data_IF_976184326433
#
_entry.id   IF_976184326433
#
_cell.length_a   1.000
_cell.length_b   1.000
_cell.length_c   1.000
_cell.angle_alpha   90.00
_cell.angle_beta   90.00
_cell.angle_gamma   90.00
#
_symmetry.space_group_name_H-M   'P 1'
#
loop_
_entity.id
_entity.type
_entity.pdbx_description
1 polymer ?
#
# COMPACT_ATOMS: atom_id res chain seq x y z
N UNK A 1 33.59 -14.75 65.40
CA UNK A 1 32.58 -14.59 64.24
C UNK A 1 33.35 -15.76 63.66
N UNK A 2 32.43 -16.86 63.84
CA UNK A 2 32.65 -18.16 62.87
C UNK A 2 32.28 -18.01 61.37
N UNK A 3 32.77 -18.47 60.51
CA UNK A 3 32.47 -18.62 58.98
C UNK A 3 31.31 -19.62 58.98
N UNK A 4 30.53 -19.93 60.06
CA UNK A 4 28.91 -20.29 59.53
C UNK A 4 28.16 -18.96 59.93
N UNK A 5 28.64 -17.88 60.86
CA UNK A 5 27.48 -16.87 60.69
C UNK A 5 28.22 -15.69 59.00
N UNK A 6 29.08 -15.70 58.53
CA UNK A 6 29.10 -15.14 57.40
C UNK A 6 28.57 -15.70 56.17
N UNK A 7 28.20 -17.15 56.15
CA UNK A 7 27.69 -18.09 55.25
C UNK A 7 25.79 -17.94 55.26
N UNK A 8 25.67 -17.76 56.60
CA UNK A 8 24.58 -17.37 56.63
C UNK A 8 23.53 -16.02 56.33
N UNK A 9 24.36 -14.69 56.49
CA UNK A 9 24.09 -13.82 56.20
C UNK A 9 24.30 -13.40 54.96
N UNK A 10 25.26 -14.40 53.97
CA UNK A 10 25.12 -14.54 52.50
C UNK A 10 23.89 -15.16 51.98
N UNK A 11 23.00 -16.14 52.46
CA UNK A 11 21.84 -16.73 51.88
C UNK A 11 20.27 -16.09 52.23
N UNK A 12 20.46 -15.02 53.47
CA UNK A 12 19.63 -14.18 53.68
C UNK A 12 19.27 -13.08 52.81
N UNK A 13 20.11 -12.27 51.43
CA UNK A 13 20.73 -10.97 51.01
C UNK A 13 20.33 -11.58 49.71
N UNK A 14 19.43 -12.49 49.35
CA UNK A 14 19.22 -13.25 48.02
C UNK A 14 17.51 -13.26 47.30
N UNK A 15 16.60 -12.69 48.33
CA UNK A 15 15.17 -13.01 48.21
C UNK A 15 14.61 -12.31 48.03
N UNK A 16 15.14 -10.71 47.70
CA UNK A 16 14.40 -9.93 47.25
C UNK A 16 14.54 -9.14 46.01
N UNK A 17 14.15 -10.19 44.75
CA UNK A 17 14.50 -9.22 43.69
C UNK A 17 12.48 -9.67 42.84
N UNK A 18 12.30 -8.30 42.92
CA UNK A 18 11.19 -7.67 42.63
C UNK A 18 10.65 -8.68 41.73
N UNK A 19 9.38 -9.89 42.15
CA UNK A 19 8.40 -10.40 41.34
C UNK A 19 7.46 -9.43 40.88
N UNK A 20 7.92 -8.53 39.60
CA UNK A 20 7.10 -7.51 38.80
C UNK A 20 7.03 -8.35 37.78
N UNK A 21 5.72 -8.94 37.70
CA UNK A 21 4.88 -9.31 36.57
C UNK A 21 5.75 -9.91 35.30
N UNK A 22 6.27 -11.37 35.72
CA UNK A 22 6.23 -12.45 34.30
C UNK A 22 5.03 -12.35 34.00
N UNK A 23 4.41 -11.90 32.88
CA UNK A 23 3.88 -12.19 31.84
C UNK A 23 3.28 -13.58 31.34
N UNK A 24 2.74 -14.45 31.86
CA UNK A 24 2.59 -15.84 31.54
C UNK A 24 2.92 -15.68 30.20
N UNK A 25 4.09 -16.16 29.55
CA UNK A 25 4.75 -16.31 28.06
C UNK A 25 3.14 -17.38 27.30
N UNK A 26 2.97 -17.00 26.34
CA UNK A 26 1.93 -17.66 25.29
C UNK A 26 2.04 -19.08 25.72
N UNK A 27 1.37 -19.53 26.09
CA UNK A 27 0.83 -21.18 26.25
C UNK A 27 1.58 -21.99 25.55
N UNK A 28 2.28 -22.83 24.85
CA UNK A 28 2.81 -23.42 23.86
C UNK A 28 1.27 -23.87 22.85
N UNK A 29 0.80 -22.43 22.17
CA UNK A 29 0.38 -22.95 21.11
C UNK A 29 1.01 -24.09 20.11
N UNK A 30 1.24 -25.39 20.28
CA UNK A 30 1.73 -26.72 19.19
C UNK A 30 0.97 -26.12 17.96
N UNK A 31 0.83 -25.17 17.24
CA UNK A 31 0.66 -24.40 16.21
C UNK A 31 1.72 -26.09 14.76
N UNK A 32 1.33 -27.07 15.14
CA UNK A 32 0.98 -27.56 13.94
C UNK A 32 -0.18 -27.92 13.38
N UNK A 33 -0.25 -26.56 12.66
CA UNK A 33 -1.15 -26.21 11.61
C UNK A 33 -0.80 -27.13 10.27
N UNK A 34 -1.45 -27.90 9.94
CA UNK A 34 -0.49 -28.71 9.00
C UNK A 34 -0.73 -27.84 8.12
N UNK A 35 -0.21 -27.28 6.87
CA UNK A 35 0.00 -26.57 5.70
C UNK A 35 -0.92 -27.33 4.95
N UNK A 36 -2.14 -26.36 4.94
CA UNK A 36 -2.85 -26.41 3.51
C UNK A 36 -2.27 -26.41 2.17
N UNK A 37 -1.60 -27.47 1.35
CA UNK A 37 -0.89 -27.57 0.30
C UNK A 37 -2.04 -27.19 -0.71
N UNK A 38 -2.24 -25.67 -1.07
CA UNK A 38 -3.00 -25.79 -2.55
C UNK A 38 -2.48 -26.75 -3.45
N UNK A 39 -3.74 -27.16 -4.50
CA UNK A 39 -3.77 -27.58 -5.37
C UNK A 39 -2.75 -27.15 -6.54
N UNK A 40 -3.06 -25.94 -6.84
CA UNK A 40 -1.97 -25.29 -7.78
C UNK A 40 -0.74 -23.87 -7.10
N UNK A 41 -0.70 -24.46 -6.06
CA UNK A 41 0.26 -23.61 -5.66
C UNK A 41 1.61 -23.25 -5.99
N UNK A 42 2.16 -24.28 -6.90
CA UNK A 42 3.22 -24.09 -7.63
C UNK A 42 3.14 -23.24 -8.54
N UNK A 43 1.86 -23.41 -9.53
CA UNK A 43 1.70 -22.67 -10.79
C UNK A 43 1.84 -20.89 -10.39
N UNK A 44 0.58 -20.86 -8.91
CA UNK A 44 0.80 -19.38 -8.73
C UNK A 44 1.82 -18.89 -8.32
N UNK A 45 3.04 -19.35 -7.85
CA UNK A 45 4.36 -19.00 -6.86
C UNK A 45 4.71 -18.85 -8.38
N UNK A 46 4.71 -19.59 -9.70
CA UNK A 46 5.52 -19.09 -10.95
C UNK A 46 5.18 -17.88 -10.98
N UNK A 47 3.74 -17.65 -11.16
CA UNK A 47 3.13 -16.38 -11.63
C UNK A 47 3.37 -15.18 -11.07
N UNK A 48 3.87 -15.44 -9.62
CA UNK A 48 4.83 -14.28 -8.63
C UNK A 48 5.25 -13.24 -9.11
N UNK A 49 5.66 -12.72 -9.39
CA UNK A 49 7.28 -11.60 -9.96
C UNK A 49 7.94 -11.95 -8.92
N UNK A 50 8.89 -12.38 -9.22
CA UNK A 50 10.31 -12.61 -8.62
C UNK A 50 11.32 -11.90 -8.96
N UNK A 51 11.75 -10.50 -7.67
CA UNK A 51 12.27 -9.75 -7.71
C UNK A 51 13.47 -10.18 -7.04
N UNK A 52 14.98 -10.68 -7.65
CA UNK A 52 15.96 -11.27 -7.11
C UNK A 52 16.78 -10.08 -6.61
N UNK A 53 16.66 -8.88 -6.81
CA UNK A 53 17.07 -7.25 -6.38
C UNK A 53 16.31 -6.55 -6.57
N UNK A 54 16.39 -5.41 -5.18
CA UNK A 54 15.68 -4.14 -5.39
C UNK A 54 16.71 -3.32 -6.02
N UNK A 55 16.95 -2.55 -7.41
CA UNK A 55 18.06 -1.70 -8.11
C UNK A 55 17.21 -0.25 -7.18
N UNK A 56 16.11 -0.10 -7.60
CA UNK A 56 15.36 1.30 -6.68
C UNK A 56 14.08 0.85 -6.28
N UNK A 57 13.92 1.54 -5.12
CA UNK A 57 12.94 1.72 -4.68
C UNK A 57 11.64 2.91 -4.82
N UNK A 58 10.48 3.20 -5.39
CA UNK A 58 9.98 4.38 -6.02
C UNK A 58 8.69 3.92 -5.05
N UNK A 59 8.48 3.21 -4.26
CA UNK A 59 6.99 3.13 -3.36
C UNK A 59 6.94 4.63 -2.94
N UNK A 60 4.96 4.16 -2.42
CA UNK A 60 4.69 5.28 -1.39
C UNK A 60 5.12 5.52 -0.31
N UNK A 61 5.04 6.66 0.23
CA UNK A 61 5.25 6.93 1.58
C UNK A 61 4.22 6.64 2.22
N UNK A 62 2.96 6.56 2.01
CA UNK A 62 2.12 6.39 2.86
C UNK A 62 1.07 5.00 2.22
N UNK A 63 -0.12 4.84 2.96
CA UNK A 63 -0.86 3.41 2.45
C UNK A 63 -1.35 4.23 1.33
N UNK A 64 -1.52 2.72 0.43
CA UNK A 64 -2.15 2.79 -1.08
C UNK A 64 -3.61 2.81 -0.94
N UNK A 65 -4.11 3.91 -0.95
CA UNK A 65 -6.27 3.71 -1.19
C UNK A 65 -6.71 3.08 -2.40
N UNK A 66 -5.78 3.88 -3.74
CA UNK A 66 -6.55 3.05 -4.93
C UNK A 66 -5.61 2.38 -5.90
N UNK A 67 -5.77 1.65 -6.60
CA UNK A 67 -5.20 1.11 -7.41
C UNK A 67 -6.21 1.11 -9.13
N UNK A 68 -5.55 1.75 -9.97
CA UNK A 68 -6.35 1.73 -11.65
C UNK A 68 -5.22 1.00 -12.55
N UNK A 69 -5.58 0.53 -13.63
CA UNK A 69 -5.62 -0.05 -14.49
C UNK A 69 -5.95 0.26 -15.42
N UNK A 70 -5.24 1.19 -16.74
CA UNK A 70 -6.07 1.78 -17.64
C UNK A 70 -6.19 0.51 -18.23
N UNK A 71 -7.50 0.70 -19.30
CA UNK A 71 -8.16 -0.39 -20.61
C UNK A 71 -7.02 -0.24 -21.60
N UNK A 72 -6.78 -0.56 -22.50
CA UNK A 72 -6.17 -0.63 -24.08
C UNK A 72 -5.02 0.32 -23.84
N UNK A 73 -4.49 0.32 -22.66
CA UNK A 73 -2.92 1.00 -22.43
C UNK A 73 -2.22 -0.03 -21.35
N UNK A 74 -1.22 0.39 -21.19
CA UNK A 74 -0.25 -0.61 -20.55
C UNK A 74 0.31 0.12 -19.37
N UNK A 75 -0.68 0.73 -18.80
CA UNK A 75 -0.25 1.52 -17.69
C UNK A 75 -1.60 1.15 -16.34
N UNK A 76 -1.04 1.23 -14.95
CA UNK A 76 -1.13 1.34 -13.89
C UNK A 76 -1.07 2.32 -12.90
N UNK A 77 -1.73 2.63 -12.20
CA UNK A 77 -1.97 4.18 -11.81
C UNK A 77 -2.43 3.70 -10.01
N UNK A 78 -1.43 4.10 -9.01
CA UNK A 78 -1.66 3.81 -8.02
C UNK A 78 -1.57 5.32 -7.52
N UNK A 79 -2.78 5.44 -6.25
CA UNK A 79 -2.49 7.06 -5.07
C UNK A 79 -2.88 6.34 -4.07
N UNK A 80 -2.21 7.14 -3.06
CA UNK A 80 -1.78 7.16 -1.47
C UNK A 80 -2.95 7.92 -0.59
N UNK A 81 -2.78 7.79 1.01
CA UNK A 81 -3.55 8.87 1.68
C UNK A 81 -3.20 9.91 1.79
N UNK A 82 -1.64 10.04 1.41
CA UNK A 82 -0.96 11.31 1.16
C UNK A 82 -1.26 12.20 -0.05
N UNK A 83 -2.22 11.98 -0.86
CA UNK A 83 -2.34 12.71 -1.96
C UNK A 83 -1.92 12.46 -3.15
N UNK A 84 -0.32 11.51 -3.22
CA UNK A 84 0.37 11.16 -4.31
C UNK A 84 -0.44 10.48 -4.95
N UNK A 85 -0.15 10.62 -6.42
CA UNK A 85 -0.72 9.88 -7.54
C UNK A 85 1.14 9.29 -8.36
N UNK A 86 1.02 7.95 -8.68
CA UNK A 86 1.92 7.23 -9.44
C UNK A 86 1.99 6.32 -10.12
N UNK A 87 2.16 6.94 -11.65
CA UNK A 87 2.27 5.96 -13.04
C UNK A 87 3.21 5.17 -13.09
N UNK A 88 2.71 4.02 -13.56
CA UNK A 88 3.48 2.97 -13.71
C UNK A 88 2.92 2.61 -15.03
N UNK A 89 4.27 1.79 -15.66
CA UNK A 89 4.07 0.82 -17.21
C UNK A 89 4.00 -0.47 -16.67
N UNK A 90 3.47 -0.73 -17.06
CA UNK A 90 3.58 -2.56 -17.49
C UNK A 90 4.49 -3.24 -18.88
N UNK A 91 5.33 -3.68 -18.12
CA UNK A 91 6.51 -4.45 -19.20
C UNK A 91 5.97 -6.15 -19.09
N UNK A 92 6.71 -6.80 -20.22
CA UNK A 92 6.37 -8.29 -20.35
C UNK A 92 6.75 -8.68 -18.65
N UNK A 93 7.35 -8.09 -17.94
CA UNK A 93 8.46 -9.11 -16.85
C UNK A 93 8.58 -8.12 -16.02
N UNK A 94 7.89 -6.70 -15.75
CA UNK A 94 8.26 -5.76 -14.65
C UNK A 94 7.35 -5.05 -14.47
N UNK A 95 7.31 -3.86 -13.66
CA UNK A 95 6.47 -2.41 -13.92
C UNK A 95 7.05 -1.54 -13.63
N UNK A 96 7.68 -0.81 -14.63
CA UNK A 96 8.63 0.32 -14.28
C UNK A 96 7.83 1.87 -14.01
N UNK A 97 8.31 2.51 -13.30
CA UNK A 97 8.06 3.56 -13.13
C UNK A 97 7.80 4.76 -14.09
N UNK A 98 6.82 5.42 -14.17
CA UNK A 98 7.29 6.56 -14.93
C UNK A 98 7.19 8.00 -14.47
N UNK A 99 5.85 8.51 -13.76
CA UNK A 99 5.77 9.57 -13.27
C UNK A 99 5.24 9.58 -11.93
N UNK A 100 5.77 10.89 -11.22
CA UNK A 100 5.03 10.94 -9.82
C UNK A 100 4.56 12.06 -9.78
N UNK A 101 3.08 12.49 -9.28
CA UNK A 101 2.49 13.48 -8.90
C UNK A 101 2.20 13.85 -7.23
N UNK A 102 2.57 15.13 -6.79
CA UNK A 102 1.83 15.39 -5.43
C UNK A 102 0.57 16.01 -5.67
N UNK A 103 -0.13 14.89 -6.06
CA UNK A 103 -1.78 15.65 -6.88
C UNK A 103 -2.84 16.83 -6.18
N UNK A 104 -2.78 16.11 -4.86
CA UNK A 104 -3.39 16.53 -3.68
C UNK A 104 -2.70 16.67 -2.47
N UNK A 105 -3.36 18.06 -1.70
CA UNK A 105 -3.18 18.75 -0.38
C UNK A 105 -3.68 17.74 0.59
N UNK A 106 -4.73 16.73 0.72
CA UNK A 106 -5.75 15.89 1.01
C UNK A 106 -5.74 14.46 0.33
N UNK A 107 -6.53 13.44 1.47
CA UNK A 107 -6.76 12.17 1.22
C UNK A 107 -7.39 12.20 -0.37
N UNK A 108 -6.97 11.27 -1.39
CA UNK A 108 -8.11 10.75 -2.43
C UNK A 108 -9.09 10.00 -2.04
N UNK A 109 -10.31 10.06 -2.62
CA UNK A 109 -11.61 9.48 -1.64
C UNK A 109 -11.94 8.82 -2.97
N UNK A 110 -11.47 9.59 -4.27
CA UNK A 110 -12.59 8.87 -5.40
C UNK A 110 -11.52 8.93 -6.78
N UNK A 111 -11.16 7.51 -7.77
CA UNK A 111 -10.40 7.68 -8.85
C UNK A 111 -11.53 7.19 -9.85
N UNK A 112 -11.20 7.92 -11.00
CA UNK A 112 -11.94 6.80 -12.29
C UNK A 112 -10.69 6.93 -13.30
N UNK A 113 -10.93 6.10 -14.52
CA UNK A 113 -9.94 5.87 -15.88
C UNK A 113 -11.12 6.15 -16.83
N UNK A 114 -10.84 7.09 -17.61
CA UNK A 114 -11.72 6.62 -18.99
C UNK A 114 -11.87 5.22 -19.84
N UNK A 115 -12.70 5.00 -20.43
CA UNK A 115 -12.66 4.09 -21.15
C UNK A 115 -11.58 3.73 -21.95
N UNK A 116 -11.33 4.57 -22.81
CA UNK A 116 -10.36 4.39 -23.98
C UNK A 116 -9.21 4.55 -23.06
N UNK A 117 -9.00 4.74 -21.59
CA UNK A 117 -7.77 4.48 -20.81
C UNK A 117 -6.27 5.92 -21.32
N UNK A 118 -7.04 6.85 -21.76
CA UNK A 118 -6.04 8.36 -22.42
C UNK A 118 -6.45 8.93 -20.91
N UNK A 119 -7.17 8.96 -20.33
CA UNK A 119 -7.49 10.15 -18.85
C UNK A 119 -7.85 9.10 -18.02
N UNK A 120 -7.15 10.00 -16.81
CA UNK A 120 -7.37 9.32 -15.38
C UNK A 120 -8.20 11.06 -14.66
N UNK A 121 -8.68 10.42 -13.48
CA UNK A 121 -9.29 11.56 -12.77
C UNK A 121 -9.01 10.86 -11.31
N UNK A 122 -8.96 12.02 -10.78
CA UNK A 122 -8.85 11.94 -9.02
C UNK A 122 -9.41 12.91 -8.22
N UNK A 123 -9.71 12.54 -7.02
CA UNK A 123 -11.39 13.42 -6.56
C UNK A 123 -10.59 13.47 -5.25
N UNK A 124 -10.33 14.46 -4.15
CA UNK A 124 -9.70 14.79 -2.92
C UNK A 124 -10.73 14.95 -2.02
N UNK A 125 -10.59 14.93 -0.91
CA UNK A 125 -11.64 14.92 0.43
C UNK A 125 -11.80 16.49 0.59
N UNK A 126 -10.85 17.37 -0.08
CA UNK A 126 -10.73 19.22 -0.04
C UNK A 126 -11.66 19.49 -1.39
N UNK A 127 -12.46 18.33 -1.94
CA UNK A 127 -13.13 19.12 -3.22
C UNK A 127 -12.39 19.11 -4.29
N UNK A 128 -10.88 18.82 -4.33
CA UNK A 128 -10.00 19.18 -5.58
C UNK A 128 -10.32 17.82 -6.29
N UNK A 129 -10.61 18.53 -7.60
CA UNK A 129 -10.45 17.42 -8.76
C UNK A 129 -9.73 17.68 -10.00
N UNK A 130 -8.67 16.50 -9.81
CA UNK A 130 -7.83 16.21 -11.17
C UNK A 130 -7.79 16.05 -12.03
N UNK A 131 -7.54 16.13 -13.63
CA UNK A 131 -7.70 15.34 -14.70
C UNK A 131 -6.50 15.24 -14.83
N UNK A 132 -6.01 14.24 -15.39
CA UNK A 132 -4.86 13.71 -16.26
C UNK A 132 -4.21 13.06 -17.59
N UNK A 133 -3.87 13.52 -17.90
CA UNK A 133 -3.49 12.32 -19.54
C UNK A 133 -2.48 11.34 -19.43
N UNK A 134 -3.12 10.55 -19.32
CA UNK A 134 -2.25 9.31 -19.05
C UNK A 134 -1.30 9.12 -19.86
N UNK A 135 -1.47 9.03 -21.26
CA UNK A 135 -0.23 9.18 -22.68
C UNK A 135 1.10 9.51 -22.55
N UNK A 136 0.71 11.50 -22.18
CA UNK A 136 1.06 12.32 -22.09
C UNK A 136 1.73 12.70 -20.75
N UNK A 137 1.29 11.73 -19.47
CA UNK A 137 1.23 12.30 -18.27
C UNK A 137 0.91 13.70 -17.72
N UNK A 138 0.76 14.74 -17.91
CA UNK A 138 0.46 15.54 -17.88
C UNK A 138 -0.78 16.07 -17.40
N UNK A 139 -0.83 17.24 -16.18
CA UNK A 139 -2.13 17.45 -15.74
C UNK A 139 -3.33 18.78 -16.70
N UNK A 140 -4.04 18.09 -17.35
CA UNK A 140 -5.14 18.79 -18.37
C UNK A 140 -6.16 19.85 -17.45
N UNK A 141 -7.06 19.16 -16.55
CA UNK A 141 -8.01 19.96 -15.74
C UNK A 141 -7.62 19.89 -14.56
N UNK A 142 -8.17 21.21 -13.54
CA UNK A 142 -8.35 21.02 -12.31
C UNK A 142 -9.64 21.92 -12.03
N UNK A 143 -10.45 21.26 -10.73
CA UNK A 143 -11.74 21.86 -10.81
C UNK A 143 -12.27 21.77 -8.90
N UNK A 144 -12.74 23.27 -9.07
CA UNK A 144 -12.57 22.74 -7.04
C UNK A 144 -14.34 22.45 -6.86
N UNK A 145 -15.07 21.59 -6.35
CA UNK A 145 -16.60 21.76 -6.11
C UNK A 145 -16.25 22.05 -4.86
N UNK A 146 -17.60 22.77 -3.78
CA UNK A 146 -18.03 22.86 -3.02
C UNK A 146 -18.39 22.31 -1.72
N UNK A 147 -18.45 20.69 -2.11
CA UNK A 147 -18.39 19.91 -1.25
C UNK A 147 -17.29 18.46 -1.75
N UNK A 148 -17.19 17.95 -0.49
CA UNK A 148 -16.30 16.31 -0.27
C UNK A 148 -16.92 15.84 -1.50
N UNK A 149 -16.27 15.07 -2.51
CA UNK A 149 -17.13 14.08 -3.57
C UNK A 149 -16.43 12.68 -3.02
N UNK A 150 -17.47 12.10 -3.52
CA UNK A 150 -17.49 10.92 -2.92
C UNK A 150 -17.18 9.58 -3.71
N UNK A 151 -17.84 10.02 -5.04
CA UNK A 151 -17.44 9.07 -6.30
C UNK A 151 -17.52 9.74 -7.56
N UNK A 152 -16.15 9.24 -8.37
CA UNK A 152 -16.14 10.00 -9.88
C UNK A 152 -16.02 8.43 -10.73
N UNK A 153 -16.99 9.46 -11.87
CA UNK A 153 -17.09 8.21 -12.94
C UNK A 153 -16.95 8.90 -13.90
N UNK A 154 -16.64 8.32 -15.04
CA UNK A 154 -16.81 8.78 -16.56
C UNK A 154 -17.64 8.57 -17.60
N UNK A 155 -18.32 9.36 -17.98
CA UNK A 155 -19.50 9.17 -19.54
C UNK A 155 -18.99 9.33 -20.38
N UNK A 156 -19.38 8.10 -20.98
CA UNK A 156 -18.64 8.21 -22.43
C UNK A 156 -19.93 8.25 -23.12
N UNK A 157 -19.54 9.26 -24.02
CA UNK A 157 -21.13 9.62 -25.34
C UNK A 157 -20.41 8.67 -26.37
N UNK A 158 -20.81 7.67 -26.80
CA UNK A 158 -20.46 6.80 -28.16
C UNK A 158 -20.70 7.85 -29.10
N UNK A 159 -19.54 8.95 -29.75
CA UNK A 159 -19.88 9.69 -31.23
C UNK A 159 -21.11 9.18 -32.52
N UNK A 160 -21.75 10.33 -32.37
CA UNK A 160 -22.33 9.69 -33.64
C UNK A 160 -21.16 10.19 -34.64
N UNK A 161 -20.92 9.08 -35.49
CA UNK A 161 -19.97 9.78 -36.82
C UNK A 161 -21.08 10.59 -37.37
N UNK A 162 -20.96 11.61 -37.62
CA UNK A 162 -21.72 12.48 -38.53
C UNK A 162 -20.44 12.14 -39.88
#
# INVERSE_FOLDING_TARGET
MSKEEQKRAAEDASSSEDDFGRMPGPAGVDCTKRSKTLQYERLYLDQLPRADRYVKSLMHRDTINFVQVTPHTDFVITTSVDGHVKFWKKQSSSIEFVKHYNAHLSMIVAVATSADGAYFASAAADGSIKVFDVINFDLIHMFQVPYTPRACAWVHRRGSVD
#
